data_IF_376031157834
#
_entry.id   IF_376031157834
#
_cell.length_a   1.000
_cell.length_b   1.000
_cell.length_c   1.000
_cell.angle_alpha   90.00
_cell.angle_beta   90.00
_cell.angle_gamma   90.00
#
_symmetry.space_group_name_H-M   'P 1'
#
loop_
_entity.id
_entity.type
_entity.pdbx_description
1 polymer ?
#
# COMPACT_ATOMS: atom_id res chain seq x y z
N UNK A 1 -3.71 -11.49 -1.01
CA UNK A 1 -4.64 -11.57 0.17
C UNK A 1 -4.07 -12.47 1.63
N UNK A 2 -3.47 -11.80 2.40
CA UNK A 2 -3.36 -12.89 3.28
C UNK A 2 -4.30 -13.23 4.91
N UNK A 3 -4.11 -14.33 5.52
CA UNK A 3 -5.19 -14.17 6.24
C UNK A 3 -4.59 -14.66 7.83
N UNK A 4 -4.72 -14.58 8.84
CA UNK A 4 -4.06 -14.73 10.09
C UNK A 4 -5.58 -15.41 11.30
N UNK A 5 -5.44 -16.21 11.69
CA UNK A 5 -6.29 -16.85 12.72
C UNK A 5 -5.24 -17.01 13.91
N UNK A 6 -6.67 -17.02 14.91
CA UNK A 6 -5.95 -17.59 15.96
C UNK A 6 -6.50 -18.84 16.29
N UNK A 7 -5.81 -19.57 17.38
CA UNK A 7 -6.17 -21.43 17.83
C UNK A 7 -6.82 -21.11 19.63
N UNK A 8 -7.97 -21.85 19.74
CA UNK A 8 -7.77 -22.70 21.06
C UNK A 8 -8.00 -21.00 21.83
N UNK A 9 -9.03 -20.12 21.27
CA UNK A 9 -9.57 -18.95 22.76
C UNK A 9 -8.16 -17.84 22.79
N UNK A 10 -7.34 -17.61 21.90
CA UNK A 10 -6.52 -16.77 21.71
C UNK A 10 -7.02 -15.83 20.76
N UNK A 11 -6.53 -14.62 20.58
CA UNK A 11 -6.52 -13.40 20.31
C UNK A 11 -5.74 -12.47 19.46
N UNK A 12 -5.59 -12.48 18.37
CA UNK A 12 -4.88 -11.64 17.36
C UNK A 12 -5.05 -10.24 18.43
N UNK A 13 -3.75 -9.73 18.75
CA UNK A 13 -3.29 -7.93 18.85
C UNK A 13 -2.38 -7.96 18.13
N UNK A 14 -2.75 -6.73 16.86
CA UNK A 14 -1.78 -6.29 16.50
C UNK A 14 -1.76 -4.92 15.08
N UNK A 15 -0.61 -4.58 14.49
CA UNK A 15 -0.66 -3.21 13.91
C UNK A 15 -0.25 -4.11 12.21
N UNK A 16 -0.96 -3.38 11.25
CA UNK A 16 -1.12 -3.28 9.85
C UNK A 16 -0.43 -1.94 9.45
N UNK A 17 1.06 -1.92 8.98
CA UNK A 17 1.05 -0.89 8.06
C UNK A 17 1.89 -0.89 6.61
N UNK A 18 1.53 -0.63 5.69
CA UNK A 18 2.52 -0.90 4.38
C UNK A 18 2.92 0.61 4.06
N UNK A 19 3.96 0.02 3.72
CA UNK A 19 5.03 1.74 2.99
C UNK A 19 5.51 1.07 1.94
N UNK A 20 5.88 2.38 1.19
CA UNK A 20 6.94 2.05 -0.09
C UNK A 20 8.24 1.87 0.58
N UNK A 21 9.20 1.27 -0.20
CA UNK A 21 9.99 0.62 -0.10
C UNK A 21 10.84 2.10 -1.22
N UNK A 22 11.13 3.26 -0.15
CA UNK A 22 12.36 4.24 -0.46
C UNK A 22 13.75 4.04 -0.69
N UNK A 23 14.11 2.79 -0.29
CA UNK A 23 15.49 2.48 -0.73
C UNK A 23 16.11 1.61 -1.85
N UNK A 24 14.55 1.71 -2.54
CA UNK A 24 15.23 0.18 -3.31
C UNK A 24 15.46 0.84 -4.59
N UNK A 25 16.38 -0.03 -4.97
CA UNK A 25 17.66 0.38 -5.92
C UNK A 25 18.71 -0.87 -5.95
N UNK A 26 17.65 -1.36 -5.07
CA UNK A 26 18.84 -3.13 -5.30
C UNK A 26 20.62 -3.47 -5.11
N UNK A 27 20.76 -2.43 -4.52
CA UNK A 27 22.53 -1.98 -4.17
C UNK A 27 22.80 -1.70 -3.38
N UNK A 28 24.19 -1.83 -2.99
CA UNK A 28 24.48 -1.63 -1.19
C UNK A 28 24.82 -0.02 -1.35
N UNK A 29 24.74 0.41 -2.86
CA UNK A 29 25.53 1.68 -3.27
C UNK A 29 24.35 2.60 -3.36
N UNK A 30 23.94 3.50 -2.20
CA UNK A 30 23.00 4.36 -2.26
C UNK A 30 23.07 5.68 -3.01
N UNK A 31 24.48 5.68 -3.68
CA UNK A 31 24.81 7.23 -4.46
C UNK A 31 24.88 6.95 -5.54
N UNK A 32 24.12 5.92 -6.34
CA UNK A 32 23.84 5.62 -7.69
C UNK A 32 23.25 6.56 -8.43
N UNK A 33 23.42 7.17 -9.30
CA UNK A 33 22.09 7.87 -10.31
C UNK A 33 20.54 6.91 -10.48
N UNK A 34 21.04 5.08 -10.58
CA UNK A 34 19.70 4.55 -10.71
C UNK A 34 18.99 4.74 -9.01
N UNK A 35 19.78 4.61 -7.94
CA UNK A 35 19.71 4.43 -6.18
C UNK A 35 18.58 5.70 -6.62
N UNK A 36 18.88 6.92 -7.34
CA UNK A 36 18.29 8.11 -7.22
C UNK A 36 17.34 8.43 -7.80
N UNK A 37 16.70 7.74 -9.17
CA UNK A 37 15.95 7.26 -9.75
C UNK A 37 14.37 7.01 -9.45
N UNK A 38 14.68 5.84 -9.20
CA UNK A 38 13.30 4.89 -8.37
C UNK A 38 12.87 5.96 -6.71
N UNK A 39 13.44 6.42 -6.27
CA UNK A 39 13.27 7.56 -5.20
C UNK A 39 11.61 7.74 -5.37
N UNK A 40 10.84 7.91 -4.36
CA UNK A 40 9.04 7.94 -4.60
C UNK A 40 8.84 9.17 -3.27
N UNK A 41 7.57 9.83 -3.58
CA UNK A 41 6.99 11.08 -3.16
C UNK A 41 5.88 9.78 -3.04
N UNK A 42 5.24 9.60 -1.65
CA UNK A 42 3.65 9.26 -1.42
C UNK A 42 3.00 9.94 -0.33
N UNK A 43 1.83 10.21 -0.16
CA UNK A 43 1.25 10.24 1.09
C UNK A 43 0.25 9.09 2.14
N UNK A 44 -0.01 8.84 2.80
CA UNK A 44 -0.43 7.46 3.35
C UNK A 44 -2.17 8.39 4.03
N UNK A 45 -2.83 7.78 3.77
CA UNK A 45 -3.82 8.15 4.29
C UNK A 45 -4.77 6.63 5.20
N UNK A 46 -5.51 7.20 6.20
CA UNK A 46 -5.98 5.02 6.92
C UNK A 46 -7.25 6.09 7.41
N UNK A 47 -8.62 5.09 7.05
CA UNK A 47 -9.75 5.61 6.98
C UNK A 47 -10.65 4.04 7.01
N UNK A 48 -11.39 3.53 8.35
CA UNK A 48 -12.59 2.69 8.19
C UNK A 48 -11.75 1.64 8.23
N UNK A 49 -10.49 1.17 8.30
CA UNK A 49 -9.60 0.26 7.97
C UNK A 49 -8.79 0.14 6.68
N UNK A 50 -8.77 0.74 5.92
CA UNK A 50 -8.45 1.26 5.28
C UNK A 50 -6.96 1.99 4.99
N UNK A 51 -5.94 1.35 4.44
CA UNK A 51 -5.05 2.16 4.45
C UNK A 51 -4.62 2.35 2.69
N UNK A 52 -4.28 3.58 2.46
CA UNK A 52 -4.36 4.17 0.64
C UNK A 52 -2.86 4.83 0.79
N UNK A 53 -2.30 4.22 -0.17
CA UNK A 53 -0.90 5.05 -0.64
C UNK A 53 -1.39 5.30 -1.97
N UNK A 54 -0.97 6.85 -1.90
CA UNK A 54 -0.79 7.17 -3.21
C UNK A 54 0.16 8.35 -3.46
N UNK A 55 1.29 8.13 -4.70
CA UNK A 55 2.08 8.58 -5.16
C UNK A 55 2.59 8.66 -6.34
N UNK A 56 3.80 9.07 -6.29
CA UNK A 56 4.82 8.86 -7.79
C UNK A 56 6.60 9.07 -7.65
N UNK A 57 6.77 8.63 -8.59
CA UNK A 57 8.46 8.27 -8.53
C UNK A 57 8.76 9.34 -9.17
N UNK A 58 9.99 10.48 -8.34
CA UNK A 58 10.24 11.22 -8.91
C UNK A 58 11.05 11.58 -10.24
N UNK A 59 11.67 10.33 -10.78
CA UNK A 59 12.47 10.79 -12.07
C UNK A 59 11.68 11.37 -12.97
N UNK A 60 10.24 10.37 -12.98
CA UNK A 60 9.05 10.54 -13.95
C UNK A 60 8.12 10.50 -14.06
N UNK A 61 7.48 10.67 -12.96
CA UNK A 61 6.02 11.19 -12.23
C UNK A 61 5.42 10.01 -12.82
N UNK A 62 5.58 9.35 -12.69
CA UNK A 62 4.69 8.03 -12.81
C UNK A 62 3.39 7.39 -11.66
N UNK A 63 2.60 7.60 -11.47
CA UNK A 63 1.75 7.32 -10.54
C UNK A 63 1.47 5.83 -10.09
N UNK A 64 1.45 6.08 -8.94
CA UNK A 64 0.94 4.65 -8.34
C UNK A 64 -0.03 4.76 -6.91
N UNK A 65 -0.87 3.44 -7.11
CA UNK A 65 -1.45 3.78 -5.46
C UNK A 65 -1.76 2.26 -5.36
N UNK A 66 -2.09 2.42 -3.97
CA UNK A 66 -2.34 1.43 -2.98
C UNK A 66 -3.20 1.21 -2.54
N UNK A 67 -4.09 0.16 -2.00
CA UNK A 67 -5.02 0.01 -1.06
C UNK A 67 -4.53 -0.90 -0.53
N UNK A 68 -4.82 -1.48 0.67
CA UNK A 68 -4.87 -2.70 1.55
C UNK A 68 -6.04 -2.28 2.61
N UNK A 69 -6.78 -3.32 2.45
CA UNK A 69 -8.13 -3.46 3.57
C UNK A 69 -7.56 -4.22 4.36
N UNK A 70 -8.52 -3.91 6.07
CA UNK A 70 -8.07 -4.90 6.88
C UNK A 70 -9.26 -5.36 7.64
N UNK A 71 -9.84 -6.48 7.41
CA UNK A 71 -11.28 -6.85 7.45
C UNK A 71 -11.10 -8.04 9.09
N UNK A 72 -11.99 -8.13 9.62
CA UNK A 72 -11.62 -8.86 11.10
C UNK A 72 -12.54 -9.56 11.36
N UNK A 73 -12.39 -10.52 12.22
CA UNK A 73 -13.49 -11.58 12.25
C UNK A 73 -13.54 -11.84 14.18
N UNK A 74 -14.47 -11.07 14.70
CA UNK A 74 -14.33 -10.45 15.96
C UNK A 74 -13.64 -9.35 15.98
N UNK A 75 -13.20 -8.64 17.61
CA UNK A 75 -12.48 -7.42 17.91
C UNK A 75 -13.06 -6.21 16.94
N UNK A 76 -11.56 -5.59 17.32
CA UNK A 76 -12.37 -4.35 16.79
C UNK A 76 -10.80 -3.98 16.24
N UNK A 77 -11.11 -2.85 14.88
CA UNK A 77 -9.76 -2.31 14.65
C UNK A 77 -9.64 -0.45 14.68
N UNK A 78 -9.13 -0.29 15.28
CA UNK A 78 -8.51 1.97 15.05
C UNK A 78 -7.92 1.73 14.39
N UNK A 79 -8.08 3.24 13.37
CA UNK A 79 -7.06 4.16 12.29
C UNK A 79 -6.42 4.88 12.92
N UNK A 80 -4.51 4.76 13.11
CA UNK A 80 -4.06 4.98 13.40
C UNK A 80 -3.25 5.90 12.53
N UNK A 81 -1.93 6.15 12.79
CA UNK A 81 -1.28 7.48 11.56
C UNK A 81 -0.37 6.61 11.21
N UNK A 82 -0.82 6.03 9.38
CA UNK A 82 -0.23 4.93 8.81
C UNK A 82 -0.32 3.88 9.02
N UNK A 83 -1.09 3.67 9.82
CA UNK A 83 -1.53 2.27 10.60
C UNK A 83 -3.43 1.71 10.95
N UNK A 84 -3.57 0.45 10.67
CA UNK A 84 -4.33 -0.21 11.25
C UNK A 84 -4.22 -0.94 12.59
N UNK A 85 -4.66 -0.76 13.45
CA UNK A 85 -4.63 -1.27 14.98
C UNK A 85 -5.87 -2.68 15.09
N UNK A 86 -5.40 -3.59 15.42
CA UNK A 86 -6.20 -4.63 15.46
C UNK A 86 -6.35 -5.20 17.16
N UNK A 87 -7.09 -5.21 17.83
CA UNK A 87 -7.55 -5.90 19.13
C UNK A 87 -8.74 -6.84 19.10
N UNK A 88 -8.25 -7.92 19.78
CA UNK A 88 -9.33 -9.18 19.91
C UNK A 88 -10.02 -9.95 19.53
N UNK A 89 -9.13 -9.93 17.75
CA UNK A 89 -9.52 -10.59 16.78
C UNK A 89 -9.72 -12.08 17.05
N UNK A 90 -10.86 -12.62 16.28
CA UNK A 90 -10.28 -14.00 16.10
C UNK A 90 -9.68 -14.41 14.72
N UNK A 91 -9.64 -13.61 13.70
CA UNK A 91 -9.07 -13.67 12.42
C UNK A 91 -8.89 -12.39 11.96
N UNK A 92 -7.67 -12.33 11.35
CA UNK A 92 -7.37 -10.98 10.60
C UNK A 92 -7.34 -11.32 8.55
N UNK A 93 -8.02 -10.90 7.97
CA UNK A 93 -7.79 -10.55 6.25
C UNK A 93 -7.13 -9.66 5.98
N UNK A 94 -5.96 -9.63 5.31
CA UNK A 94 -5.37 -8.30 4.63
C UNK A 94 -5.72 -8.84 3.59
N UNK A 95 -5.98 -7.30 2.69
CA UNK A 95 -6.79 -7.51 0.90
C UNK A 95 -5.50 -6.28 0.42
N UNK A 96 -4.64 -6.47 -0.39
CA UNK A 96 -3.75 -5.46 -1.00
C UNK A 96 -4.48 -5.35 -2.38
N UNK A 97 -4.53 -4.08 -3.09
CA UNK A 97 -4.59 -4.07 -4.12
C UNK A 97 -3.80 -3.05 -4.98
N UNK A 98 -3.13 -2.68 -6.25
CA UNK A 98 -2.25 -2.36 -6.62
C UNK A 98 -2.23 -1.63 -7.64
N UNK A 99 -1.88 -0.39 -8.52
CA UNK A 99 -1.80 0.43 -9.80
C UNK A 99 -1.20 1.07 -10.00
N UNK A 100 -0.73 1.34 -11.33
CA UNK A 100 0.29 2.15 -11.70
C UNK A 100 -0.77 2.58 -13.11
N UNK A 101 -0.02 4.22 -13.50
CA UNK A 101 -0.07 4.46 -14.51
C UNK A 101 0.35 4.19 -16.01
N UNK A 102 1.22 2.80 -15.80
CA UNK A 102 1.61 2.65 -16.57
C UNK A 102 0.86 1.36 -17.55
N UNK A 103 1.51 2.19 -19.50
CA UNK A 103 0.79 1.51 -20.44
C UNK A 103 2.09 1.04 -21.26
N UNK A 104 2.08 -0.23 -21.68
CA UNK A 104 3.26 -0.28 -22.39
C UNK A 104 2.67 -0.06 -24.15
N UNK A 105 2.83 1.17 -24.11
CA UNK A 105 2.59 1.84 -25.41
C UNK A 105 3.43 2.81 -25.75
N UNK A 106 4.42 2.71 -26.63
CA UNK A 106 5.42 3.74 -27.25
C UNK A 106 4.75 5.23 -27.86
N UNK A 107 5.03 6.20 -27.36
CA UNK A 107 6.20 6.55 -26.71
C UNK A 107 6.22 7.07 -25.43
N UNK A 108 5.11 6.93 -24.62
CA UNK A 108 4.79 7.83 -23.63
C UNK A 108 4.44 6.61 -22.49
N UNK A 109 4.31 5.48 -22.86
CA UNK A 109 4.43 4.62 -21.57
C UNK A 109 2.92 4.49 -20.45
N UNK A 110 2.60 5.36 -21.04
CA UNK A 110 1.33 5.88 -19.64
C UNK A 110 -0.01 5.68 -20.29
N UNK A 111 -1.11 5.34 -19.17
CA UNK A 111 -2.36 5.74 -19.38
C UNK A 111 -2.80 7.08 -19.99
N UNK A 112 -2.28 8.20 -19.04
CA UNK A 112 -2.94 9.75 -18.79
C UNK A 112 -3.98 9.94 -18.18
N UNK A 113 -3.47 8.55 -17.14
CA UNK A 113 -5.09 8.75 -15.82
C UNK A 113 -4.09 9.91 -14.70
N UNK A 114 -5.34 10.77 -13.82
CA UNK A 114 -5.12 11.26 -13.12
C UNK A 114 -4.91 10.16 -11.26
N UNK A 115 -4.12 10.87 -10.69
CA UNK A 115 -3.64 10.15 -9.62
C UNK A 115 -5.39 9.66 -8.84
N UNK A 116 -6.43 10.46 -9.14
CA UNK A 116 -7.69 9.84 -8.69
C UNK A 116 -7.91 8.83 -9.64
N UNK A 117 -8.22 8.78 -10.68
CA UNK A 117 -8.38 7.40 -11.55
C UNK A 117 -7.70 6.62 -11.36
N UNK A 118 -6.44 6.47 -11.03
CA UNK A 118 -5.79 5.16 -10.77
C UNK A 118 -6.05 4.41 -9.15
N UNK A 119 -6.20 5.29 -8.51
CA UNK A 119 -6.94 5.37 -7.23
C UNK A 119 -7.98 4.38 -7.16
N UNK A 120 -9.06 5.11 -7.65
CA UNK A 120 -10.73 4.48 -8.39
C UNK A 120 -10.26 2.75 -8.71
N UNK A 121 -9.78 2.96 -9.52
CA UNK A 121 -9.25 1.17 -10.14
C UNK A 121 -8.69 0.46 -9.30
N UNK A 122 -7.87 0.87 -8.26
CA UNK A 122 -7.47 -0.37 -7.63
C UNK A 122 -8.04 -0.56 -6.39
N UNK A 123 -9.22 -0.25 -6.28
CA UNK A 123 -9.91 -0.68 -4.93
C UNK A 123 -9.72 -2.34 -4.75
N UNK A 124 -9.60 -2.20 -3.44
CA UNK A 124 -9.42 -3.89 -2.90
C UNK A 124 -10.39 -4.57 -2.29
N UNK A 125 -11.62 -3.45 -2.37
CA UNK A 125 -12.52 -4.36 -2.64
C UNK A 125 -13.84 -3.74 -3.08
#
# INVERSE_FOLDING_TARGET
>A
MTRLTAEGGDKLNLDVRVEPDNEAGGGSNKNTIQAQSYQREWETTVKDALISIDGQLKDNQMRFSSQTKVLTEGGTTEDGDEKVTVKDAKAVTIITSIGTDYKNDYPVYRTGESQEQVASRVRAY
#
